data_IF_109881139813
#
_entry.id   IF_109881139813
#
_cell.length_a   1.000
_cell.length_b   1.000
_cell.length_c   1.000
_cell.angle_alpha   90.00
_cell.angle_beta   90.00
_cell.angle_gamma   90.00
#
_symmetry.space_group_name_H-M   'P 1'
#
loop_
_entity.id
_entity.type
_entity.pdbx_description
1 polymer ?
#
# COMPACT_ATOMS: atom_id res chain seq x y z
N UNK A 1 3.55 29.25 22.21
CA UNK A 1 3.37 28.49 20.89
C UNK A 1 4.22 29.21 19.61
N UNK A 2 4.68 28.22 18.83
CA UNK A 2 5.34 29.00 17.84
C UNK A 2 4.15 29.00 16.44
N UNK A 3 4.33 30.02 16.13
CA UNK A 3 3.41 30.49 14.66
C UNK A 3 4.10 30.25 13.47
N UNK A 4 3.47 29.83 12.45
CA UNK A 4 3.82 29.32 11.43
C UNK A 4 2.97 30.61 9.93
N UNK A 5 3.65 31.26 9.18
CA UNK A 5 2.67 31.17 8.11
C UNK A 5 2.77 30.60 6.75
N UNK A 6 1.93 30.79 6.32
CA UNK A 6 1.47 29.95 4.73
C UNK A 6 3.26 29.86 4.03
N UNK A 7 4.12 31.36 4.01
CA UNK A 7 5.34 31.43 3.41
C UNK A 7 6.15 30.21 4.23
N UNK A 8 6.60 30.19 5.07
CA UNK A 8 7.17 29.34 5.56
C UNK A 8 6.66 28.18 5.99
N UNK A 9 5.18 27.47 5.82
CA UNK A 9 4.69 25.96 5.59
C UNK A 9 5.61 25.84 3.93
N UNK A 10 5.26 26.51 3.01
CA UNK A 10 5.58 26.07 1.55
C UNK A 10 7.66 25.77 1.67
N UNK A 11 8.27 27.27 2.01
CA UNK A 11 9.60 26.69 2.12
C UNK A 11 9.71 25.43 3.01
N UNK A 12 9.25 24.92 4.18
CA UNK A 12 9.42 23.81 4.19
C UNK A 12 8.97 22.84 3.42
N UNK A 13 8.12 22.55 2.57
CA UNK A 13 7.39 21.90 1.88
C UNK A 13 8.49 21.75 0.88
N UNK A 14 8.95 22.56 0.06
CA UNK A 14 9.76 22.97 -0.91
C UNK A 14 10.99 22.31 -0.53
N UNK A 15 11.96 22.30 0.26
CA UNK A 15 12.65 21.43 0.99
C UNK A 15 12.49 20.61 1.37
N UNK A 16 11.97 19.67 2.48
CA UNK A 16 11.38 18.12 2.60
C UNK A 16 10.62 17.90 1.74
N UNK A 17 10.26 18.26 0.39
CA UNK A 17 10.00 17.29 -0.89
C UNK A 17 11.15 17.19 -1.79
N UNK A 18 12.04 18.12 -1.36
CA UNK A 18 13.34 17.89 -2.89
C UNK A 18 12.45 18.77 -4.21
N UNK A 19 11.90 19.27 -3.79
CA UNK A 19 11.52 20.48 -5.08
C UNK A 19 12.15 22.14 -5.08
N UNK A 20 13.03 22.34 -3.80
CA UNK A 20 13.64 23.36 -4.28
C UNK A 20 15.07 23.03 -4.22
N UNK A 21 15.61 22.05 -4.20
CA UNK A 21 16.54 21.65 -4.43
C UNK A 21 16.89 20.00 -4.78
N UNK A 22 16.71 19.56 -5.80
CA UNK A 22 16.38 18.03 -6.78
C UNK A 22 17.64 17.22 -5.79
N UNK A 23 17.19 15.62 -5.53
CA UNK A 23 17.92 15.04 -4.54
C UNK A 23 19.01 13.53 -5.34
N UNK A 24 20.17 13.25 -5.09
CA UNK A 24 20.58 12.13 -5.28
C UNK A 24 20.48 10.78 -4.57
N UNK A 25 19.58 11.01 -3.42
CA UNK A 25 19.29 10.37 -2.58
C UNK A 25 18.70 8.84 -3.67
N UNK A 26 18.45 7.18 -3.02
CA UNK A 26 18.40 6.45 -3.98
C UNK A 26 16.53 6.51 -3.91
N UNK A 27 16.03 5.47 -4.50
CA UNK A 27 14.47 5.41 -4.79
C UNK A 27 14.10 5.05 -3.45
N UNK A 28 14.41 4.39 -2.99
CA UNK A 28 14.19 3.53 -1.45
C UNK A 28 14.15 4.62 -0.73
N UNK A 29 15.19 5.26 -0.29
CA UNK A 29 15.33 6.90 0.29
C UNK A 29 14.31 7.77 0.77
N UNK A 30 13.87 8.38 -0.60
CA UNK A 30 12.63 8.90 -1.31
C UNK A 30 11.07 8.70 -0.89
N UNK A 31 11.32 7.29 -1.31
CA UNK A 31 9.95 6.60 -0.93
C UNK A 31 9.53 6.83 0.94
N UNK A 32 10.49 6.35 1.99
CA UNK A 32 10.59 5.96 3.03
C UNK A 32 10.77 7.62 3.43
N UNK A 33 11.18 8.23 2.62
CA UNK A 33 10.67 9.91 3.43
C UNK A 33 9.22 10.44 3.16
N UNK A 34 8.48 10.49 1.95
CA UNK A 34 7.69 10.41 1.84
C UNK A 34 6.53 9.48 2.52
N UNK A 35 7.17 8.72 3.39
CA UNK A 35 6.16 7.26 4.22
C UNK A 35 5.82 6.26 3.09
N UNK A 36 5.61 6.59 1.89
CA UNK A 36 5.63 5.66 0.77
C UNK A 36 5.34 6.57 -0.65
N UNK A 37 5.39 6.37 -1.92
CA UNK A 37 4.62 7.17 -3.13
C UNK A 37 3.73 6.36 -3.10
N UNK A 38 2.56 7.15 -3.91
CA UNK A 38 1.09 6.89 -4.17
C UNK A 38 1.20 6.13 -5.46
N UNK A 39 0.74 4.86 -5.64
CA UNK A 39 1.06 4.18 -7.22
C UNK A 39 -0.37 3.81 -7.41
N UNK A 40 -1.63 3.69 -7.43
CA UNK A 40 -2.79 3.32 -7.64
C UNK A 40 -2.45 3.77 -9.35
N UNK A 41 -1.98 5.37 -9.66
CA UNK A 41 -2.02 5.09 -11.02
C UNK A 41 -0.98 4.83 -11.15
N UNK A 42 -0.26 3.91 -12.32
CA UNK A 42 1.00 3.25 -12.22
C UNK A 42 1.86 4.65 -12.87
N UNK A 43 1.80 5.68 -13.73
CA UNK A 43 2.56 6.55 -13.72
C UNK A 43 2.83 7.34 -12.54
N UNK A 44 2.69 7.61 -11.66
CA UNK A 44 2.58 8.40 -10.28
C UNK A 44 3.59 8.26 -9.76
N UNK A 45 4.10 7.42 -9.12
CA UNK A 45 5.43 7.27 -8.80
C UNK A 45 6.62 7.55 -9.63
N UNK A 46 6.28 7.46 -11.01
CA UNK A 46 7.69 7.84 -11.99
C UNK A 46 7.65 9.47 -11.77
N UNK A 47 6.57 9.99 -11.87
CA UNK A 47 6.31 11.52 -11.92
C UNK A 47 6.64 12.17 -10.57
N UNK A 48 6.71 11.29 -9.79
CA UNK A 48 6.86 11.68 -8.28
C UNK A 48 8.40 11.51 -8.42
N UNK A 49 9.14 10.77 -8.99
CA UNK A 49 10.37 10.45 -8.91
C UNK A 49 11.24 11.51 -9.25
N UNK A 50 10.51 11.97 -11.10
CA UNK A 50 11.33 12.76 -11.73
C UNK A 50 11.15 13.86 -11.41
N UNK A 51 10.22 14.66 -10.42
CA UNK A 51 9.92 16.08 -10.05
C UNK A 51 10.77 16.00 -8.86
N UNK A 52 11.81 15.54 -8.00
CA UNK A 52 12.50 15.19 -7.15
C UNK A 52 14.13 14.89 -7.22
N UNK A 53 14.58 13.34 -8.13
CA UNK A 53 15.65 12.87 -7.97
C UNK A 53 16.44 14.18 -9.27
N UNK A 54 17.55 13.98 -9.07
CA UNK A 54 18.28 14.41 -10.11
C UNK A 54 18.50 13.02 -11.02
N UNK A 55 18.52 13.54 -12.15
CA UNK A 55 19.08 11.99 -13.81
C UNK A 55 17.45 10.77 -13.61
N UNK A 56 16.83 10.89 -12.79
CA UNK A 56 16.06 10.18 -12.68
C UNK A 56 15.62 9.10 -14.18
N UNK A 57 15.66 8.06 -14.53
CA UNK A 57 15.37 7.51 -15.67
C UNK A 57 14.19 5.84 -15.17
N UNK A 58 12.50 6.07 -16.10
CA UNK A 58 12.08 4.94 -15.64
C UNK A 58 12.67 3.95 -15.38
N UNK A 59 14.09 3.57 -16.06
CA UNK A 59 14.63 2.36 -15.51
C UNK A 59 15.61 2.24 -13.81
N UNK A 60 15.35 3.30 -13.42
CA UNK A 60 15.54 3.24 -11.93
C UNK A 60 14.57 3.02 -11.08
N UNK A 61 13.29 2.99 -11.38
CA UNK A 61 12.33 2.65 -10.47
C UNK A 61 12.18 1.11 -10.69
N UNK A 62 12.20 0.69 -12.47
CA UNK A 62 11.83 -0.66 -12.67
C UNK A 62 12.86 -1.46 -11.76
N UNK A 63 13.62 -1.11 -11.91
CA UNK A 63 15.11 -1.87 -11.41
C UNK A 63 14.90 -2.05 -9.85
N UNK A 64 14.84 -0.78 -9.30
CA UNK A 64 14.40 -0.81 -7.66
C UNK A 64 13.19 -1.52 -7.22
N UNK A 65 12.17 -1.94 -7.93
CA UNK A 65 10.98 -2.94 -7.53
C UNK A 65 11.38 -4.17 -8.13
N UNK A 66 11.95 -4.39 -9.40
CA UNK A 66 11.81 -5.47 -10.15
C UNK A 66 13.22 -6.74 -9.78
N UNK A 67 14.11 -5.85 -9.71
CA UNK A 67 15.82 -6.38 -9.82
C UNK A 67 16.28 -6.46 -8.25
N UNK A 68 16.37 -5.16 -7.90
CA UNK A 68 16.86 -4.99 -6.87
C UNK A 68 16.44 -4.98 -5.43
N UNK A 69 14.76 -4.85 -5.86
CA UNK A 69 13.73 -4.77 -4.96
C UNK A 69 13.98 -4.47 -3.26
N UNK A 70 14.34 -3.03 -3.77
CA UNK A 70 14.53 -2.25 -2.63
C UNK A 70 13.12 -1.68 -2.02
N UNK A 71 12.23 -1.58 -3.10
CA UNK A 71 11.19 -1.28 -2.87
C UNK A 71 10.27 -2.01 -3.64
N UNK A 72 8.86 -1.90 -2.34
CA UNK A 72 7.62 -3.16 -2.64
C UNK A 72 6.41 -1.86 -2.96
N UNK A 73 5.27 -2.56 -4.21
CA UNK A 73 3.91 -1.73 -4.19
C UNK A 73 3.13 -2.90 -3.38
N UNK A 74 2.55 -2.12 -2.26
CA UNK A 74 1.61 -2.52 -1.32
C UNK A 74 0.52 -2.46 -1.18
N UNK A 75 -0.43 -2.57 -0.96
CA UNK A 75 -2.00 -2.00 -0.37
C UNK A 75 -1.89 -1.40 0.93
N UNK A 76 -1.80 -0.47 1.25
CA UNK A 76 -2.12 0.42 2.17
C UNK A 76 -2.75 1.89 3.01
N UNK A 77 -2.36 2.85 3.36
CA UNK A 77 -3.53 3.82 3.83
C UNK A 77 -4.50 3.78 2.71
N UNK A 78 -5.79 4.04 3.64
CA UNK A 78 -7.43 4.24 2.67
C UNK A 78 -7.78 3.06 1.24
N UNK A 79 -7.13 2.18 1.60
CA UNK A 79 -6.80 0.90 0.54
C UNK A 79 -6.56 1.44 -0.80
N UNK A 80 -5.63 2.34 -0.68
CA UNK A 80 -4.85 2.93 -2.32
C UNK A 80 -3.34 2.09 -2.21
N UNK A 81 -2.93 1.75 -3.32
CA UNK A 81 -1.53 1.51 -3.22
C UNK A 81 -0.33 2.59 -3.50
N UNK A 82 0.91 1.89 -2.67
CA UNK A 82 1.82 2.44 -2.62
C UNK A 82 3.22 1.69 -2.96
N UNK A 83 4.12 2.63 -3.38
CA UNK A 83 5.33 2.27 -3.38
C UNK A 83 5.97 2.50 -2.24
N UNK A 84 6.49 1.65 -1.01
CA UNK A 84 7.41 1.79 -0.13
C UNK A 84 8.84 1.22 0.06
N UNK A 85 10.02 1.71 0.77
CA UNK A 85 11.17 1.28 0.88
C UNK A 85 10.82 -0.28 1.59
N UNK A 86 11.27 -1.37 1.04
CA UNK A 86 11.10 -2.62 1.34
C UNK A 86 11.38 -3.11 2.81
N UNK A 87 12.06 -2.48 3.84
CA UNK A 87 12.59 -2.25 4.96
C UNK A 87 11.32 -1.98 5.93
N UNK A 88 10.87 -0.27 5.61
CA UNK A 88 9.15 -0.26 6.03
C UNK A 88 8.04 -1.04 6.15
N UNK A 89 7.80 -1.97 5.16
CA UNK A 89 7.07 -2.86 5.13
C UNK A 89 6.26 -3.25 6.54
N UNK A 90 7.19 -4.19 7.23
CA UNK A 90 6.58 -4.31 8.82
C UNK A 90 5.73 -3.50 9.14
N UNK A 91 6.57 -2.07 9.01
CA UNK A 91 5.63 -1.05 9.87
C UNK A 91 4.63 -0.54 9.52
N UNK A 92 4.85 -0.94 8.23
CA UNK A 92 3.54 -0.40 7.41
C UNK A 92 2.46 -1.05 7.22
N UNK A 93 2.67 -2.41 6.95
CA UNK A 93 1.60 -3.36 7.41
C UNK A 93 0.66 -3.40 8.62
N UNK A 94 1.68 -3.11 10.11
CA UNK A 94 1.09 -3.28 11.28
C UNK A 94 0.25 -1.98 11.48
N UNK A 95 0.87 -0.84 10.70
CA UNK A 95 0.61 0.33 11.30
C UNK A 95 -0.99 1.17 10.54
N UNK A 96 -1.01 0.79 8.91
CA UNK A 96 -1.92 0.67 8.32
C UNK A 96 -2.69 -0.16 7.24
N UNK A 97 -2.05 -1.74 6.94
CA UNK A 97 -2.38 -2.17 6.02
C UNK A 97 -3.14 -3.33 7.09
N UNK A 98 -2.94 -3.83 7.50
CA UNK A 98 -3.79 -4.93 8.42
C UNK A 98 -5.27 -4.49 9.09
N UNK A 99 -5.79 -2.95 9.31
CA UNK A 99 -7.21 -2.28 9.17
C UNK A 99 -7.87 -2.52 8.02
N UNK A 100 -7.00 -2.20 6.94
CA UNK A 100 -7.66 -2.51 5.80
C UNK A 100 -7.72 -3.83 5.00
N UNK A 101 -6.71 -4.92 5.92
CA UNK A 101 -6.81 -6.34 5.31
C UNK A 101 -8.54 -6.33 6.53
N UNK A 102 -8.29 -6.33 7.08
CA UNK A 102 -9.35 -6.92 8.45
C UNK A 102 -10.97 -6.11 7.51
N UNK A 103 -10.77 -5.38 6.92
CA UNK A 103 -12.37 -4.72 6.24
C UNK A 103 -12.80 -5.59 5.30
N UNK A 104 -11.55 -5.81 3.83
CA UNK A 104 -11.76 -6.65 2.87
C UNK A 104 -11.76 -7.78 3.05
N UNK A 105 -11.57 -8.55 3.84
CA UNK A 105 -11.68 -10.03 4.48
C UNK A 105 -13.11 -9.67 5.04
N UNK A 106 -13.51 -9.25 5.88
CA UNK A 106 -14.59 -9.47 6.23
C UNK A 106 -16.05 -9.15 4.94
N UNK A 107 -15.78 -8.47 4.05
CA UNK A 107 -16.55 -7.83 3.07
C UNK A 107 -16.46 -9.30 2.02
N UNK A 108 -15.10 -9.70 1.40
CA UNK A 108 -15.18 -10.80 0.71
C UNK A 108 -16.01 -12.01 1.08
N UNK A 109 -15.97 -12.12 2.72
CA UNK A 109 -16.78 -13.62 3.24
C UNK A 109 -18.37 -13.07 2.97
N UNK A 110 -18.54 -12.20 3.60
CA UNK A 110 -20.01 -11.76 3.11
C UNK A 110 -20.59 -11.46 1.58
N UNK A 111 -19.42 -11.24 0.92
CA UNK A 111 -20.26 -11.08 -0.49
C UNK A 111 -20.23 -12.45 -1.12
N UNK A 112 -19.15 -13.37 -0.85
CA UNK A 112 -18.82 -14.76 -1.20
C UNK A 112 -20.66 -15.48 -0.80
N UNK A 113 -20.79 -15.44 0.01
CA UNK A 113 -22.20 -16.10 0.81
C UNK A 113 -23.38 -15.52 0.30
N UNK A 114 -23.60 -13.88 0.32
CA UNK A 114 -24.77 -13.26 -0.06
C UNK A 114 -24.97 -13.68 -1.83
N UNK A 115 -23.77 -14.19 -2.73
CA UNK A 115 -23.51 -14.63 -4.08
C UNK A 115 -23.78 -15.78 -4.37
N UNK A 116 -23.95 -16.58 -3.19
CA UNK A 116 -24.79 -18.20 -3.16
C UNK A 116 -23.11 -19.24 -3.75
N UNK A 117 -21.70 -18.21 -3.85
CA UNK A 117 -20.66 -19.03 -4.14
C UNK A 117 -19.92 -19.70 -2.88
N UNK A 118 -20.48 -19.69 -2.08
CA UNK A 118 -19.96 -20.66 -0.48
C UNK A 118 -21.02 -20.26 0.80
N UNK A 119 -21.00 -21.75 1.28
CA UNK A 119 -22.14 -21.17 2.81
C UNK A 119 -21.46 -20.72 3.98
N UNK A 120 -19.61 -20.99 3.61
CA UNK A 120 -18.96 -20.64 4.63
C UNK A 120 -17.75 -19.83 3.89
N UNK A 121 -17.93 -18.63 4.10
CA UNK A 121 -17.15 -17.57 3.02
C UNK A 121 -15.91 -17.98 3.97
N UNK A 122 -15.60 -17.84 4.84
CA UNK A 122 -14.08 -17.81 6.06
C UNK A 122 -13.30 -19.50 5.43
N UNK A 123 -14.07 -20.22 5.68
CA UNK A 123 -13.35 -21.43 4.77
C UNK A 123 -13.40 -21.81 3.49
N UNK A 124 -14.10 -20.80 1.97
CA UNK A 124 -13.66 -20.92 0.97
C UNK A 124 -12.35 -19.80 1.10
N UNK A 125 -12.65 -18.92 1.83
CA UNK A 125 -11.19 -17.93 1.68
C UNK A 125 -9.86 -18.24 2.16
N UNK A 126 -10.03 -19.01 2.56
CA UNK A 126 -8.82 -20.14 3.34
C UNK A 126 -8.23 -21.10 2.30
N UNK A 127 -9.57 -21.98 1.54
CA UNK A 127 -8.97 -22.59 1.00
C UNK A 127 -8.41 -22.16 -0.59
N UNK A 128 -8.94 -20.98 -0.99
CA UNK A 128 -8.66 -19.86 -1.87
C UNK A 128 -7.55 -19.80 -1.80
N UNK A 129 -6.88 -19.08 -0.36
CA UNK A 129 -5.82 -18.61 -0.32
C UNK A 129 -4.47 -19.83 -0.16
N UNK A 130 -4.86 -20.59 0.36
CA UNK A 130 -4.09 -22.16 0.07
C UNK A 130 -3.90 -22.55 -1.01
N UNK A 131 -4.56 -22.39 -1.79
CA UNK A 131 -4.74 -23.06 -3.38
C UNK A 131 -3.39 -21.81 -3.65
N UNK A 132 -3.56 -20.62 -3.76
CA UNK A 132 -2.94 -19.58 -4.60
C UNK A 132 -1.63 -19.62 -3.73
N UNK A 133 -1.60 -19.94 -3.00
CA UNK A 133 -0.18 -19.77 -2.03
C UNK A 133 0.67 -21.27 -2.52
N UNK A 134 -0.05 -22.19 -2.77
CA UNK A 134 0.82 -23.42 -3.11
C UNK A 134 1.15 -22.95 -4.65
N UNK A 135 0.44 -22.74 -5.51
CA UNK A 135 0.57 -22.34 -7.05
C UNK A 135 1.54 -21.61 -7.04
N UNK A 136 2.01 -20.15 -6.11
CA UNK A 136 2.95 -19.22 -6.46
C UNK A 136 4.35 -19.68 -5.81
N UNK A 137 3.97 -20.93 -4.62
CA UNK A 137 5.36 -21.81 -4.50
C UNK A 137 5.97 -22.32 -5.61
N UNK A 138 5.21 -23.05 -6.15
CA UNK A 138 5.79 -24.17 -7.19
C UNK A 138 6.35 -22.84 -8.75
N UNK A 139 5.52 -22.11 -8.93
CA UNK A 139 5.62 -21.44 -10.33
C UNK A 139 6.13 -19.91 -10.08
N UNK A 140 6.30 -19.53 -8.98
CA UNK A 140 7.41 -18.42 -8.51
C UNK A 140 5.96 -17.34 -8.81
N UNK A 141 5.71 -17.03 -10.15
CA UNK A 141 4.54 -15.72 -9.76
C UNK A 141 3.50 -16.03 -11.22
N UNK A 142 2.45 -15.27 -10.86
CA UNK A 142 1.82 -15.36 -12.30
C UNK A 142 0.13 -14.68 -12.13
N UNK A 143 -0.38 -13.81 -13.33
CA UNK A 143 -0.79 -13.16 -13.20
C UNK A 143 -2.35 -13.44 -13.00
N UNK A 144 -3.40 -12.87 -12.34
CA UNK A 144 -4.80 -12.99 -11.48
C UNK A 144 -5.45 -13.52 -12.66
N UNK A 145 -5.33 -13.35 -14.32
CA UNK A 145 -6.01 -14.18 -15.08
C UNK A 145 -5.27 -15.98 -15.03
N UNK A 146 -3.85 -16.32 -15.20
CA UNK A 146 -3.35 -17.23 -14.97
C UNK A 146 -3.77 -18.42 -13.75
N UNK A 147 -4.40 -17.17 -12.49
CA UNK A 147 -4.48 -18.12 -11.57
C UNK A 147 -5.99 -18.57 -11.58
N UNK A 148 -7.13 -17.80 -12.03
CA UNK A 148 -8.12 -18.19 -12.08
C UNK A 148 -8.52 -19.15 -13.16
N UNK A 149 -7.74 -19.14 -14.01
CA UNK A 149 -7.36 -20.65 -15.51
C UNK A 149 -6.84 -21.78 -14.34
N UNK A 150 -6.07 -21.72 -13.77
CA UNK A 150 -5.28 -22.77 -13.34
C UNK A 150 -6.72 -23.62 -11.41
N UNK A 151 -7.21 -22.47 -10.97
CA UNK A 151 -7.43 -23.01 -9.35
C UNK A 151 -8.94 -22.46 -9.32
N UNK A 152 -9.78 -23.64 -9.61
CA UNK A 152 -11.27 -23.72 -9.14
C UNK A 152 -11.53 -23.06 -7.93
N UNK A 153 -10.65 -23.50 -6.78
CA UNK A 153 -10.77 -21.79 -5.67
C UNK A 153 -11.24 -20.67 -6.00
N UNK A 154 -10.83 -20.42 -7.00
CA UNK A 154 -11.06 -18.88 -7.29
C UNK A 154 -12.55 -18.80 -8.34
N UNK A 155 -13.10 -19.83 -9.25
CA UNK A 155 -14.13 -19.89 -9.58
C UNK A 155 -15.28 -19.04 -8.77
N UNK A 156 -16.44 -18.40 -9.31
CA UNK A 156 -17.18 -17.43 -8.80
C UNK A 156 -17.58 -16.02 -9.56
N UNK A 157 -18.42 -15.29 -9.88
CA UNK A 157 -19.06 -14.24 -10.05
C UNK A 157 -19.45 -13.29 -9.03
N UNK A 158 -19.55 -12.04 -9.26
CA UNK A 158 -20.25 -11.14 -8.15
C UNK A 158 -20.70 -9.87 -8.96
N UNK A 159 -21.51 -9.88 -8.17
CA UNK A 159 -21.85 -8.06 -8.79
C UNK A 159 -21.59 -7.33 -7.42
N UNK A 160 -20.26 -6.23 -7.37
CA UNK A 160 -20.41 -5.12 -6.82
C UNK A 160 -21.36 -4.18 -6.27
N UNK A 161 -22.71 -3.91 -6.92
CA UNK A 161 -23.51 -3.22 -7.15
C UNK A 161 -24.91 -3.50 -8.27
N UNK A 162 -25.29 -4.57 -7.69
CA UNK A 162 -26.78 -4.97 -8.21
C UNK A 162 -27.72 -3.99 -8.92
N UNK A 163 -27.76 -3.89 -10.25
CA UNK A 163 -29.15 -2.59 -10.43
C UNK A 163 -28.60 -1.62 -10.55
N UNK A 164 -26.78 -1.00 -10.69
CA UNK A 164 -26.21 0.42 -10.36
C UNK A 164 -25.65 0.45 -12.27
N UNK A 165 -25.40 1.34 -13.23
CA UNK A 165 -25.20 1.24 -13.94
C UNK A 165 -23.54 0.96 -13.78
N UNK A 166 -22.56 1.28 -12.92
CA UNK A 166 -21.63 0.79 -13.00
C UNK A 166 -20.67 -0.49 -11.74
N UNK A 167 -22.22 -1.18 -11.41
CA UNK A 167 -22.35 -3.17 -11.48
C UNK A 167 -22.09 -3.78 -12.57
N UNK A 168 -22.07 -5.15 -12.22
CA UNK A 168 -22.40 -5.97 -13.07
C UNK A 168 -21.77 -6.99 -12.67
N UNK A 169 -21.75 -8.64 -13.34
CA UNK A 169 -21.42 -9.70 -12.97
C UNK A 169 -19.83 -9.42 -13.42
N UNK A 170 -18.87 -10.08 -12.32
CA UNK A 170 -17.46 -10.15 -12.89
C UNK A 170 -16.78 -10.78 -11.67
N UNK A 171 -15.35 -11.71 -12.13
CA UNK A 171 -15.09 -12.93 -11.47
C UNK A 171 -14.57 -11.98 -10.11
N UNK A 172 -15.04 -13.07 -8.84
CA UNK A 172 -14.73 -12.83 -7.53
C UNK A 172 -13.45 -12.87 -7.23
N UNK A 173 -12.32 -13.81 -7.70
CA UNK A 173 -10.76 -14.12 -7.60
C UNK A 173 -9.92 -12.96 -7.90
N UNK A 174 -10.12 -11.13 -8.39
CA UNK A 174 -9.37 -10.18 -8.08
C UNK A 174 -9.49 -10.08 -6.37
N UNK A 175 -10.54 -9.90 -6.02
CA UNK A 175 -10.33 -9.77 -4.44
C UNK A 175 -9.63 -10.56 -2.90
N UNK A 176 -9.92 -11.63 -4.14
CA UNK A 176 -8.80 -12.94 -3.35
C UNK A 176 -7.47 -12.05 -3.23
N UNK A 177 -7.09 -11.80 -4.60
CA UNK A 177 -5.61 -11.42 -4.18
C UNK A 177 -5.00 -10.40 -3.36
N UNK A 178 -6.54 -9.10 -4.06
CA UNK A 178 -6.57 -8.36 -3.07
C UNK A 178 -6.25 -8.41 -1.69
N UNK A 179 -7.10 -9.08 -0.92
CA UNK A 179 -6.96 -9.87 0.58
C UNK A 179 -6.49 -10.32 0.87
N UNK A 180 -5.28 -11.00 0.45
CA UNK A 180 -3.44 -12.02 0.17
C UNK A 180 -2.88 -10.59 0.20
N UNK A 181 -2.97 -9.80 -0.85
CA UNK A 181 -1.91 -8.39 -1.18
C UNK A 181 -2.00 -7.84 0.39
N UNK A 182 -3.07 -7.37 0.82
CA UNK A 182 -2.77 -6.48 2.13
C UNK A 182 -2.96 -7.28 3.54
N UNK A 183 -3.35 -8.04 3.47
CA UNK A 183 -2.47 -9.01 4.88
C UNK A 183 -1.45 -9.64 4.18
N UNK A 184 -0.31 -9.14 3.62
CA UNK A 184 1.03 -9.08 3.69
C UNK A 184 1.74 -10.68 2.69
N UNK A 185 0.82 -11.42 2.18
CA UNK A 185 0.55 -13.04 1.97
C UNK A 185 1.53 -12.48 0.62
N UNK A 186 0.81 -11.50 -0.17
CA UNK A 186 1.82 -11.60 -1.62
C UNK A 186 1.70 -9.95 -1.86
N UNK A 187 2.88 -10.42 -2.47
CA UNK A 187 2.94 -8.84 -3.18
C UNK A 187 2.73 -8.66 -5.16
N UNK A 188 2.68 -7.59 -5.44
CA UNK A 188 2.69 -7.07 -7.12
C UNK A 188 4.75 -7.39 -7.49
N UNK A 189 4.73 -8.25 -7.95
CA UNK A 189 5.88 -8.18 -8.34
C UNK A 189 6.27 -8.46 -10.04
N UNK A 190 6.87 -8.78 -10.81
CA UNK A 190 7.33 -8.56 -12.23
C UNK A 190 5.95 -7.76 -13.12
N UNK A 191 5.86 -6.78 -13.89
CA UNK A 191 4.75 -6.32 -14.74
C UNK A 191 4.73 -6.12 -16.22
N UNK A 192 4.05 -6.54 -16.82
CA UNK A 192 3.66 -7.55 -18.48
C UNK A 192 3.60 -5.97 -18.68
N UNK A 193 3.14 -4.56 -17.99
CA UNK A 193 3.01 -3.71 -18.99
C UNK A 193 4.12 -2.69 -19.05
N UNK A 194 4.02 -1.79 -19.91
CA UNK A 194 5.08 -0.52 -19.74
C UNK A 194 4.87 -0.04 -18.56
N UNK A 195 5.69 1.25 -18.20
CA UNK A 195 5.51 1.88 -16.69
C UNK A 195 4.34 2.83 -16.44
N UNK A 196 3.53 2.97 -17.41
CA UNK A 196 2.47 3.87 -17.68
C UNK A 196 0.85 2.36 -17.53
N UNK A 197 1.15 1.43 -17.28
CA UNK A 197 0.07 0.31 -17.88
C UNK A 197 0.38 -0.61 -16.51
N UNK A 198 -0.52 -1.26 -15.54
CA UNK A 198 -0.41 -1.91 -14.33
C UNK A 198 -1.36 -3.10 -14.87
N UNK A 199 -0.07 -4.27 -15.40
CA UNK A 199 -0.32 -5.77 -15.29
C UNK A 199 0.65 -6.52 -14.41
N UNK A 200 0.44 -6.32 -13.29
CA UNK A 200 1.30 -7.05 -12.33
C UNK A 200 1.05 -8.70 -12.35
N UNK A 201 2.28 -9.68 -12.05
CA UNK A 201 1.98 -10.67 -11.44
C UNK A 201 2.30 -10.72 -10.25
N UNK A 202 1.45 -12.02 -8.91
CA UNK A 202 1.51 -12.09 -8.17
C UNK A 202 2.41 -12.86 -7.88
N UNK A 203 3.36 -12.71 -6.54
CA UNK A 203 4.37 -13.65 -6.10
C UNK A 203 4.15 -13.78 -4.46
N UNK A 204 4.64 -14.20 -4.12
CA UNK A 204 5.06 -13.93 -2.60
C UNK A 204 5.42 -13.55 -1.92
N UNK A 205 5.45 -12.55 -1.07
CA UNK A 205 5.49 -11.44 -0.18
C UNK A 205 7.16 -12.25 0.82
N UNK A 206 6.93 -13.21 1.17
CA UNK A 206 8.17 -13.97 1.41
C UNK A 206 9.23 -14.55 0.41
N UNK A 207 8.97 -14.66 -0.27
CA UNK A 207 9.92 -14.94 -1.38
C UNK A 207 10.54 -13.63 -1.92
N UNK A 208 9.36 -12.62 -1.78
CA UNK A 208 10.02 -11.78 -2.96
C UNK A 208 11.12 -10.60 -1.82
N UNK A 209 10.73 -10.19 -0.41
CA UNK A 209 11.09 -9.17 0.26
C UNK A 209 12.15 -9.62 1.51
N UNK A 210 11.14 -10.85 1.29
CA UNK A 210 12.03 -11.95 2.53
C UNK A 210 10.75 -12.19 4.04
N UNK A 211 10.76 -12.85 4.61
CA UNK A 211 10.21 -13.40 5.98
C UNK A 211 10.38 -11.94 6.73
N UNK A 212 9.83 -11.31 7.78
CA UNK A 212 9.60 -9.91 8.39
C UNK A 212 9.34 -10.41 9.88
N UNK A 213 9.22 -10.23 10.60
CA UNK A 213 8.83 -10.05 11.77
C UNK A 213 8.34 -8.41 12.02
N UNK A 214 7.12 -8.32 12.56
CA UNK A 214 5.85 -7.49 12.81
C UNK A 214 5.90 -6.70 13.86
N UNK A 215 6.58 -5.53 13.77
CA UNK A 215 6.40 -4.50 15.08
C UNK A 215 5.24 -4.50 15.87
N UNK A 216 5.72 -4.55 17.12
CA UNK A 216 4.19 -3.54 18.26
C UNK A 216 3.36 -2.70 17.26
N UNK A 217 2.48 -2.34 17.45
CA UNK A 217 1.24 -1.46 17.04
C UNK A 217 1.74 -0.08 17.49
N UNK A 218 1.85 0.00 18.51
CA UNK A 218 2.32 1.00 19.11
C UNK A 218 3.53 2.15 18.59
N UNK A 219 4.29 1.05 18.53
CA UNK A 219 6.17 1.16 17.79
C UNK A 219 5.98 1.29 16.23
N UNK A 220 5.11 0.45 15.74
CA UNK A 220 4.94 0.97 13.73
C UNK A 220 4.39 2.37 13.91
N UNK A 221 3.14 2.64 14.18
CA UNK A 221 2.51 3.63 14.68
C UNK A 221 3.45 4.77 14.70
N UNK A 222 4.14 4.98 15.99
CA UNK A 222 5.09 6.20 15.98
C UNK A 222 5.81 6.84 15.02
N UNK A 223 6.64 5.07 14.60
CA UNK A 223 7.73 5.50 13.41
C UNK A 223 7.04 6.16 12.08
N UNK A 224 5.37 5.81 11.75
CA UNK A 224 4.92 6.47 10.58
C UNK A 224 4.48 7.91 10.78
N UNK A 225 4.06 8.01 11.73
CA UNK A 225 3.37 9.72 12.20
C UNK A 225 4.50 10.67 12.38
N UNK A 226 5.52 10.09 13.14
CA UNK A 226 7.30 10.70 13.04
C UNK A 226 7.82 11.28 11.93
N UNK A 227 7.63 10.42 11.45
CA UNK A 227 8.22 10.00 9.45
C UNK A 227 7.12 11.34 8.64
N UNK A 228 5.88 10.74 8.84
CA UNK A 228 5.09 11.98 8.18
C UNK A 228 5.26 13.42 8.51
N UNK A 229 5.55 13.64 9.98
CA UNK A 229 5.41 14.90 10.55
C UNK A 229 6.95 15.41 9.97
N UNK A 230 7.97 14.70 9.95
CA UNK A 230 9.14 15.19 9.38
C UNK A 230 8.85 15.81 8.09
N UNK A 231 7.77 15.00 6.93
CA UNK A 231 7.61 15.51 5.80
C UNK A 231 6.75 16.32 5.38
N UNK A 232 5.65 16.75 6.21
CA UNK A 232 4.11 16.99 5.83
C UNK A 232 4.31 18.30 6.87
N UNK A 233 4.98 18.15 8.50
CA UNK A 233 4.49 19.66 9.13
C UNK A 233 5.10 20.45 8.58
N UNK A 234 4.32 21.65 9.43
CA UNK A 234 3.77 21.52 10.41
C UNK A 234 1.60 21.31 10.24
N UNK A 235 1.60 20.66 10.67
CA UNK A 235 0.00 20.18 9.75
C UNK A 235 -1.06 20.10 11.18
N UNK A 236 -2.13 19.72 10.93
CA UNK A 236 -3.26 19.73 11.82
C UNK A 236 -3.38 18.03 11.91
N UNK A 237 -3.84 17.64 13.37
CA UNK A 237 -4.66 15.84 13.99
C UNK A 237 -5.32 15.89 12.56
N UNK A 238 -6.40 16.25 12.15
CA UNK A 238 -6.74 15.36 11.15
C UNK A 238 -5.95 16.01 9.81
N UNK A 239 -5.33 16.01 9.33
CA UNK A 239 -4.46 15.98 8.22
C UNK A 239 -3.59 14.49 8.47
N UNK A 240 -3.07 14.02 9.58
CA UNK A 240 -2.60 12.82 10.08
C UNK A 240 -3.55 11.63 9.70
N UNK A 241 -4.59 11.81 10.52
CA UNK A 241 -5.79 11.13 10.66
C UNK A 241 -6.58 10.97 8.94
N UNK A 242 -6.56 12.03 8.06
CA UNK A 242 -7.01 11.69 7.25
C UNK A 242 -6.07 11.21 5.74
N UNK A 243 -4.61 10.97 5.98
CA UNK A 243 -3.57 10.64 5.49
C UNK A 243 -3.58 8.82 5.86
N UNK A 244 -3.56 8.71 7.20
CA UNK A 244 -3.00 7.39 7.55
C UNK A 244 -4.74 6.83 7.13
N UNK A 245 -6.19 7.48 7.00
CA UNK A 245 -7.07 6.50 6.98
C UNK A 245 -7.65 6.30 8.74
N UNK A 246 -7.13 6.65 9.56
CA UNK A 246 -7.37 5.89 11.32
C UNK A 246 -8.52 6.70 11.76
N UNK A 247 -8.54 6.79 13.14
CA UNK A 247 -9.35 7.02 14.31
C UNK A 247 -9.02 8.14 14.63
N UNK A 248 -9.13 9.03 15.00
CA UNK A 248 -9.00 9.99 16.32
C UNK A 248 -8.23 9.65 17.17
N UNK A 249 -8.73 9.01 17.86
CA UNK A 249 -7.74 8.57 19.03
C UNK A 249 -6.55 7.68 18.55
N UNK A 250 -6.38 6.84 18.07
CA UNK A 250 -4.81 6.45 17.43
C UNK A 250 -3.92 7.59 16.64
N UNK A 251 -4.18 8.49 15.88
CA UNK A 251 -3.96 10.00 15.77
C UNK A 251 -3.15 10.55 16.57
N UNK A 252 -4.20 10.89 17.62
CA UNK A 252 -3.72 11.46 19.27
C UNK A 252 -2.74 10.91 20.22
N UNK A 253 -3.12 9.45 20.13
CA UNK A 253 -2.19 8.82 20.97
C UNK A 253 -0.42 8.70 20.27
N UNK A 254 -0.61 8.90 18.50
CA UNK A 254 0.48 8.69 18.19
C UNK A 254 1.22 10.08 18.28
N UNK A 255 0.35 10.89 18.35
CA UNK A 255 1.16 12.61 18.32
C UNK A 255 1.15 12.50 19.37
N UNK A 256 0.88 12.06 20.56
CA UNK A 256 1.69 12.08 22.20
C UNK A 256 2.92 10.96 22.24
N UNK A 257 3.03 9.96 21.54
CA UNK A 257 3.93 9.04 21.29
C UNK A 257 5.23 9.63 20.78
N UNK A 258 4.96 10.28 19.87
CA UNK A 258 6.18 10.90 19.13
C UNK A 258 6.70 12.66 19.71
N UNK A 259 5.94 12.98 20.98
CA UNK A 259 6.54 14.31 21.51
C UNK A 259 6.21 15.08 20.60
N UNK A 260 4.91 15.01 19.94
CA UNK A 260 4.60 16.19 18.72
C UNK A 260 4.06 17.55 19.40
N UNK A 261 4.43 18.91 19.32
CA UNK A 261 4.13 19.74 20.01
C UNK A 261 3.34 20.65 19.19
N UNK A 262 2.10 21.52 20.07
CA UNK A 262 1.51 22.25 19.49
C UNK A 262 1.95 23.41 18.79
N UNK A 263 1.64 24.05 17.70
CA UNK A 263 1.77 25.24 16.85
C UNK A 263 0.84 25.95 16.13
N UNK A 264 0.87 26.71 16.30
CA UNK A 264 0.20 27.93 15.60
C UNK A 264 -0.32 27.97 13.75
N UNK A 265 -0.96 27.93 12.86
CA UNK A 265 -0.57 28.01 11.51
C UNK A 265 -1.82 29.65 11.16
N UNK A 266 -1.13 29.76 10.34
CA UNK A 266 -1.97 30.72 9.42
C UNK A 266 -2.92 30.34 8.57
#
# INVERSE_FOLDING_TARGET
>A
MRSFTVEERRTRLARRHFLAEATDRSVADVANAFVGLHATDPATPYLSLWARRTDFRVADLDSALYVDRTVVKHLAMRRTLWVFDTADLPVVQTAASNRVAATERRKLIADVVKAGIAVDGEAWLAAASAAVTAHLAEYGHATARELRAALPQLAGDYDPAPGKSWGGPGPISPRVLTVMGVEGHLVRGPNEGAWTTSRPKWTSAARWVGAVELPESDAARAVLIATWLRTFGPATVEDVKWFFGHTLAWTRDGLRDVGAVQVDLD
#
